data_IF_441945048076
#
_entry.id   IF_441945048076
#
_cell.length_a   1.000
_cell.length_b   1.000
_cell.length_c   1.000
_cell.angle_alpha   90.00
_cell.angle_beta   90.00
_cell.angle_gamma   90.00
#
_symmetry.space_group_name_H-M   'P 1'
#
loop_
_entity.id
_entity.type
_entity.pdbx_description
1 polymer ?
#
# COMPACT_ATOMS: atom_id res chain seq x y z
N UNK A 1 17.23 17.10 -7.98
CA UNK A 1 16.51 16.50 -8.87
C UNK A 1 17.11 14.82 -8.45
N UNK A 2 18.79 14.91 -9.00
CA UNK A 2 19.48 13.48 -8.18
C UNK A 2 18.88 12.81 -7.32
N UNK A 3 19.31 13.33 -6.41
CA UNK A 3 18.78 12.96 -4.86
C UNK A 3 17.51 12.29 -5.03
N UNK A 4 16.42 12.94 -5.25
CA UNK A 4 15.01 12.34 -5.51
C UNK A 4 14.72 11.03 -6.20
N UNK A 5 15.70 11.15 -7.38
CA UNK A 5 15.34 9.71 -8.33
C UNK A 5 15.91 8.87 -7.89
N UNK A 6 17.07 8.92 -6.60
CA UNK A 6 18.13 7.91 -6.36
C UNK A 6 17.27 7.58 -5.01
N UNK A 7 16.40 8.39 -4.54
CA UNK A 7 15.57 8.10 -3.38
C UNK A 7 14.02 6.94 -3.99
N UNK A 8 14.04 7.30 -5.09
CA UNK A 8 12.79 6.56 -5.80
C UNK A 8 13.08 5.30 -6.18
N UNK A 9 14.80 5.19 -6.79
CA UNK A 9 15.15 3.72 -7.14
C UNK A 9 15.22 2.75 -6.07
N UNK A 10 15.33 3.71 -4.48
CA UNK A 10 15.95 2.56 -3.40
C UNK A 10 14.39 2.13 -3.06
N UNK A 11 13.34 2.88 -3.14
CA UNK A 11 11.66 2.41 -2.70
C UNK A 11 11.61 1.41 -3.89
N UNK A 12 11.89 1.13 -5.33
CA UNK A 12 11.60 0.35 -6.12
C UNK A 12 12.04 -0.78 -5.71
N UNK A 13 13.37 -0.47 -5.36
CA UNK A 13 14.58 -2.01 -5.02
C UNK A 13 13.82 -2.00 -3.24
N UNK A 14 13.45 -1.30 -2.63
CA UNK A 14 12.99 -2.10 -1.50
C UNK A 14 11.58 -2.96 -1.76
N UNK A 15 11.08 -2.00 -2.37
CA UNK A 15 9.25 -3.05 -2.91
C UNK A 15 9.59 -4.01 -3.65
N UNK A 16 10.46 -4.18 -4.55
CA UNK A 16 10.16 -5.46 -4.95
C UNK A 16 11.01 -6.91 -4.31
N UNK A 17 12.13 -6.30 -3.49
CA UNK A 17 12.49 -7.23 -2.35
C UNK A 17 11.72 -7.62 -1.64
N UNK A 18 10.85 -6.36 -0.83
CA UNK A 18 9.65 -7.03 0.02
C UNK A 18 8.95 -7.93 -0.87
N UNK A 19 8.24 -8.15 -2.27
CA UNK A 19 7.13 -8.63 -2.72
C UNK A 19 8.36 -9.82 -2.54
N UNK A 20 9.71 -9.72 -2.95
CA UNK A 20 10.09 -11.26 -3.40
C UNK A 20 10.10 -12.01 -1.90
N UNK A 21 10.36 -11.30 -0.79
CA UNK A 21 9.94 -12.13 0.20
C UNK A 21 8.92 -13.06 0.78
N UNK A 22 7.72 -12.66 -0.01
CA UNK A 22 6.76 -13.73 -0.04
C UNK A 22 6.67 -14.82 -0.13
N UNK A 23 7.33 -15.30 -0.94
CA UNK A 23 7.46 -16.60 -1.59
C UNK A 23 6.81 -16.84 -3.13
N UNK A 24 7.21 -17.53 -3.36
CA UNK A 24 6.79 -18.24 -5.00
C UNK A 24 5.75 -19.27 -4.38
N UNK A 25 5.15 -19.74 -3.59
CA UNK A 25 4.30 -20.46 -3.56
C UNK A 25 3.08 -19.48 -3.62
N UNK A 26 3.07 -18.45 -3.38
CA UNK A 26 2.19 -17.23 -2.79
C UNK A 26 1.63 -16.20 -4.17
N UNK A 27 2.54 -16.10 -4.91
CA UNK A 27 2.73 -15.34 -6.20
C UNK A 27 1.68 -15.26 -6.83
N UNK A 28 0.42 -16.35 -7.15
CA UNK A 28 -0.99 -15.52 -7.78
C UNK A 28 -1.71 -14.57 -6.69
N UNK A 29 -1.79 -14.99 -5.38
CA UNK A 29 -2.65 -13.94 -4.57
C UNK A 29 -1.59 -12.44 -4.31
N UNK A 30 -0.16 -12.74 -4.39
CA UNK A 30 0.46 -11.72 -4.63
C UNK A 30 0.33 -10.80 -5.31
N UNK A 31 -0.13 -10.79 -6.94
CA UNK A 31 -0.13 -10.37 -7.62
C UNK A 31 -2.13 -9.97 -7.72
N UNK A 32 -2.81 -10.82 -7.01
CA UNK A 32 -3.92 -10.21 -7.22
C UNK A 32 -4.17 -8.82 -6.61
N UNK A 33 -3.33 -9.42 -5.48
CA UNK A 33 -3.64 -8.33 -4.00
C UNK A 33 -2.70 -7.02 -4.38
N UNK A 34 -1.62 -6.84 -5.24
CA UNK A 34 -1.07 -5.83 -6.20
C UNK A 34 -1.97 -4.78 -6.89
N UNK A 35 -2.55 -6.06 -8.05
CA UNK A 35 -3.70 -5.30 -8.70
C UNK A 35 -4.78 -4.86 -7.66
N UNK A 36 -5.41 -5.52 -6.67
CA UNK A 36 -6.46 -4.66 -6.64
C UNK A 36 -6.29 -3.74 -5.43
N UNK A 37 -4.91 -3.38 -5.09
CA UNK A 37 -4.72 -2.45 -4.02
C UNK A 37 -4.48 -1.16 -4.79
N UNK A 38 -3.54 -1.18 -5.91
CA UNK A 38 -2.96 -0.17 -7.00
C UNK A 38 -4.20 0.10 -7.62
N UNK A 39 -5.82 -0.72 -8.22
CA UNK A 39 -6.61 -0.03 -8.82
C UNK A 39 -7.47 1.23 -7.67
N UNK A 40 -7.16 0.76 -6.26
CA UNK A 40 -7.87 1.46 -5.34
C UNK A 40 -6.66 2.88 -5.43
N UNK A 41 -5.74 2.59 -5.22
CA UNK A 41 -4.87 3.85 -4.79
C UNK A 41 -4.58 4.98 -5.52
N UNK A 42 -4.09 4.79 -7.07
CA UNK A 42 -4.21 5.49 -7.50
C UNK A 42 -5.56 6.68 -8.77
N UNK A 43 -7.08 5.53 -8.36
CA UNK A 43 -7.64 6.36 -8.48
C UNK A 43 -8.28 7.95 -7.35
N UNK A 44 -8.03 7.13 -6.15
CA UNK A 44 -8.03 7.97 -4.60
C UNK A 44 -6.81 9.12 -5.15
N UNK A 45 -6.07 8.63 -4.70
CA UNK A 45 -5.15 9.91 -5.32
C UNK A 45 -5.42 11.25 -6.22
N UNK A 46 -6.02 10.81 -7.39
CA UNK A 46 -6.09 11.71 -8.00
C UNK A 46 -7.02 12.68 -7.86
N UNK A 47 -8.19 11.87 -7.37
CA UNK A 47 -9.58 12.99 -6.76
C UNK A 47 -8.87 13.80 -5.44
N UNK A 48 -7.98 12.31 -4.94
CA UNK A 48 -7.22 13.53 -3.48
C UNK A 48 -6.32 14.71 -4.04
N UNK A 49 -5.42 14.42 -4.91
CA UNK A 49 -5.16 15.22 -5.77
C UNK A 49 -5.66 16.59 -6.33
N UNK A 50 -6.58 16.25 -6.67
CA UNK A 50 -7.67 17.37 -7.64
C UNK A 50 -8.56 18.19 -6.32
N UNK A 51 -8.90 17.36 -5.62
CA UNK A 51 -9.16 18.59 -4.09
C UNK A 51 -7.78 19.49 -3.74
N UNK A 52 -6.77 19.50 -4.10
CA UNK A 52 -5.43 20.45 -3.24
C UNK A 52 -5.21 19.91 -2.06
N UNK A 53 -5.37 18.50 -1.93
CA UNK A 53 -4.75 17.51 -0.24
C UNK A 53 -3.47 17.54 -0.04
N UNK A 54 -2.93 17.38 -1.73
CA UNK A 54 -1.66 16.92 -1.32
C UNK A 54 -1.32 17.34 -3.18
N UNK A 55 -0.11 17.44 -3.50
CA UNK A 55 0.74 17.41 -4.71
C UNK A 55 2.03 16.45 -4.60
N UNK A 56 2.55 15.86 -5.78
CA UNK A 56 3.72 15.62 -6.34
C UNK A 56 4.56 16.80 -6.78
N UNK A 57 5.67 17.47 -6.81
CA UNK A 57 6.20 18.32 -7.30
C UNK A 57 7.30 17.52 -7.85
N UNK A 58 7.80 16.63 -7.40
CA UNK A 58 9.07 15.77 -8.39
C UNK A 58 8.02 14.58 -8.27
N UNK A 59 7.76 14.11 -9.90
CA UNK A 59 7.29 13.06 -9.99
C UNK A 59 7.64 12.46 -11.53
N UNK A 60 7.79 10.97 -11.50
CA UNK A 60 8.55 10.26 -13.16
C UNK A 60 7.62 10.74 -14.32
N UNK A 61 6.52 10.29 -14.31
CA UNK A 61 5.61 10.42 -15.56
C UNK A 61 4.97 12.03 -15.34
N UNK A 62 5.54 12.96 -15.56
CA UNK A 62 4.61 14.78 -15.08
C UNK A 62 4.05 14.87 -16.23
N UNK A 63 4.31 14.73 -17.58
CA UNK A 63 3.15 14.70 -18.71
C UNK A 63 2.11 14.00 -18.98
N UNK A 64 2.40 12.89 -18.00
CA UNK A 64 0.77 11.92 -17.98
C UNK A 64 -0.12 11.47 -17.26
N UNK A 65 0.23 12.08 -15.81
CA UNK A 65 -0.39 12.29 -14.79
C UNK A 65 0.12 12.90 -13.43
N UNK A 66 -0.99 13.31 -12.70
CA UNK A 66 -0.47 14.50 -11.57
C UNK A 66 0.32 13.47 -10.49
N UNK A 67 -0.55 11.96 -10.53
CA UNK A 67 0.48 11.32 -8.88
C UNK A 67 2.17 10.98 -9.08
N UNK A 68 2.48 10.50 -8.22
CA UNK A 68 3.82 10.02 -8.13
C UNK A 68 3.70 7.91 -8.19
N UNK A 69 4.34 7.86 -9.97
CA UNK A 69 4.11 6.84 -10.20
C UNK A 69 4.84 5.68 -9.33
N UNK A 70 5.86 5.75 -8.95
CA UNK A 70 6.42 4.78 -7.61
C UNK A 70 5.79 4.45 -6.78
N UNK A 71 4.89 5.67 -6.01
CA UNK A 71 4.34 5.45 -4.58
C UNK A 71 3.06 5.09 -5.01
N UNK A 72 2.37 4.83 -5.44
CA UNK A 72 0.61 4.23 -6.12
C UNK A 72 1.19 2.74 -6.85
N UNK A 73 2.04 2.89 -7.82
CA UNK A 73 1.96 1.47 -8.57
C UNK A 73 2.85 0.43 -7.74
N UNK A 74 4.08 0.92 -7.07
CA UNK A 74 5.00 -0.04 -6.44
C UNK A 74 5.13 -0.10 -4.99
N UNK A 75 5.23 0.83 -4.21
CA UNK A 75 5.09 1.06 -3.18
C UNK A 75 4.17 0.79 -1.99
N UNK A 76 3.51 1.40 -2.28
CA UNK A 76 2.11 0.93 -1.55
C UNK A 76 1.60 -0.12 -2.36
N UNK A 77 1.72 -0.69 -3.23
CA UNK A 77 0.91 -2.06 -3.16
C UNK A 77 1.87 -3.38 -3.11
N UNK A 78 3.15 -2.83 -2.63
CA UNK A 78 4.13 -4.18 -1.90
C UNK A 78 4.01 -3.33 -0.28
N UNK A 79 3.55 -2.59 0.28
CA UNK A 79 3.21 -2.33 1.92
C UNK A 79 1.75 -3.22 2.15
N UNK A 80 0.73 -3.28 1.15
CA UNK A 80 -0.49 -3.33 1.66
C UNK A 80 0.05 -5.48 1.45
N UNK A 81 0.28 -5.50 0.36
CA UNK A 81 0.75 -6.88 0.12
C UNK A 81 1.27 -7.20 1.43
N UNK A 82 1.86 -6.73 2.20
CA UNK A 82 3.04 -6.88 3.56
C UNK A 82 2.08 -6.96 4.46
N UNK A 83 0.51 -5.82 4.80
CA UNK A 83 0.03 -5.53 5.80
C UNK A 83 -0.91 -7.08 5.76
N UNK A 84 -1.42 -8.01 4.66
CA UNK A 84 -2.15 -8.67 4.38
C UNK A 84 -2.00 -9.67 4.93
N UNK A 85 -0.59 -10.16 4.61
CA UNK A 85 0.14 -11.51 4.81
C UNK A 85 0.64 -11.21 6.67
N UNK A 86 0.73 -10.21 7.14
CA UNK A 86 0.98 -10.26 8.74
C UNK A 86 -0.26 -10.14 9.47
N UNK A 87 -1.26 -10.02 8.91
CA UNK A 87 -2.71 -9.51 8.96
C UNK A 87 -3.23 -10.50 10.18
N UNK A 88 -3.67 -10.42 11.43
CA UNK A 88 -3.18 -11.20 12.60
C UNK A 88 -5.14 -11.81 12.80
N UNK A 89 -4.88 -12.38 11.71
CA UNK A 89 -6.72 -13.80 11.12
C UNK A 89 -7.39 -14.02 12.52
N UNK A 90 -6.76 -14.71 12.88
CA UNK A 90 -6.95 -15.70 14.60
C UNK A 90 -7.13 -14.75 15.35
N UNK A 91 -6.42 -13.65 15.62
CA UNK A 91 -6.63 -12.95 16.75
C UNK A 91 -7.73 -11.88 17.58
N UNK A 92 -8.04 -11.59 18.82
CA UNK A 92 -8.85 -10.58 18.82
C UNK A 92 -9.18 -9.75 18.18
N UNK A 93 -9.65 -9.17 18.25
CA UNK A 93 -10.28 -7.65 17.64
C UNK A 93 -9.49 -6.55 17.67
N UNK A 94 -9.15 -6.47 19.16
CA UNK A 94 -7.91 -5.59 19.35
C UNK A 94 -6.54 -5.55 18.64
N UNK A 95 -5.93 -6.47 18.45
CA UNK A 95 -4.78 -7.03 17.97
C UNK A 95 -5.17 -6.41 16.38
N UNK A 96 -6.38 -6.83 15.65
CA UNK A 96 -7.22 -6.40 14.85
C UNK A 96 -6.88 -4.91 13.94
N UNK A 97 -7.25 -4.27 14.62
CA UNK A 97 -7.46 -3.15 15.25
C UNK A 97 -6.13 -2.38 15.18
N UNK A 98 -4.99 -3.00 16.16
CA UNK A 98 -3.72 -2.25 16.47
C UNK A 98 -3.02 -2.77 15.07
N UNK A 99 -3.41 -3.62 14.46
CA UNK A 99 -2.30 -3.76 12.85
C UNK A 99 -3.06 -2.89 12.04
N UNK A 100 -3.83 -2.66 12.19
CA UNK A 100 -4.50 -1.38 11.13
C UNK A 100 -4.01 0.15 11.61
N UNK A 101 -3.88 0.09 12.90
CA UNK A 101 -3.25 1.97 13.46
C UNK A 101 -1.93 1.61 13.35
N UNK A 102 -1.29 0.25 13.51
CA UNK A 102 0.45 0.52 13.35
C UNK A 102 1.33 0.84 11.69
N UNK A 103 0.31 0.08 10.47
CA UNK A 103 0.27 0.24 9.58
C UNK A 103 0.21 1.54 8.78
N UNK A 104 -0.67 2.63 9.37
CA UNK A 104 -1.71 3.45 9.55
C UNK A 104 -0.18 4.95 9.66
N UNK A 105 0.21 4.42 10.78
CA UNK A 105 1.40 5.54 11.35
C UNK A 105 2.38 5.28 10.79
N UNK A 106 2.77 3.67 10.49
CA UNK A 106 4.02 4.04 9.18
C UNK A 106 3.93 4.50 8.19
N UNK A 107 2.45 4.32 7.71
CA UNK A 107 2.27 5.07 6.32
C UNK A 107 2.27 7.02 6.54
N UNK A 108 1.53 7.16 7.59
CA UNK A 108 2.09 8.95 7.80
C UNK A 108 3.50 9.09 8.07
N UNK A 109 3.79 8.19 8.89
CA UNK A 109 5.33 8.84 9.20
C UNK A 109 6.11 8.92 8.27
N UNK A 110 6.09 7.86 7.35
CA UNK A 110 6.84 7.68 5.72
C UNK A 110 6.21 9.07 4.51
N UNK A 111 5.31 9.07 4.66
CA UNK A 111 4.44 10.55 4.28
C UNK A 111 5.03 12.10 5.08
N UNK A 112 5.08 12.12 5.86
CA UNK A 112 5.56 13.20 6.98
C UNK A 112 7.16 13.39 6.14
N UNK A 113 7.90 12.25 6.83
CA UNK A 113 9.60 12.08 6.18
C UNK A 113 9.13 12.31 4.93
N UNK A 114 8.73 12.05 3.77
CA UNK A 114 9.22 12.37 2.42
C UNK A 114 8.51 14.30 2.10
N UNK A 115 7.69 14.52 2.93
CA UNK A 115 7.06 15.84 2.65
C UNK A 115 8.39 16.95 3.50
N UNK A 116 8.74 16.00 4.56
CA UNK A 116 9.90 16.87 5.01
C UNK A 116 11.21 17.29 4.55
N UNK A 117 11.66 15.98 3.56
CA UNK A 117 12.90 15.79 3.45
C UNK A 117 13.39 15.28 1.67
N UNK A 118 12.24 15.98 1.10
CA UNK A 118 12.18 15.47 -0.32
C UNK A 118 11.12 16.62 -0.97
N UNK A 119 10.91 16.62 -2.18
CA UNK A 119 10.43 17.39 -2.95
C UNK A 119 9.32 16.16 -3.45
N UNK A 120 9.29 15.01 -3.14
CA UNK A 120 8.43 13.74 -3.22
C UNK A 120 6.80 14.50 -3.42
N UNK A 121 6.30 14.63 -2.68
CA UNK A 121 5.04 14.80 -2.12
C UNK A 121 5.29 15.85 -1.05
N UNK A 122 4.31 16.84 -1.23
CA UNK A 122 3.86 18.16 -0.59
C UNK A 122 2.46 18.61 -0.29
N UNK A 123 1.87 18.55 1.11
CA UNK A 123 0.75 19.01 1.85
C UNK A 123 0.42 20.03 1.61
N UNK A 124 -0.57 20.18 1.65
CA UNK A 124 -1.46 21.76 1.86
C UNK A 124 -2.08 21.59 2.80
N UNK A 125 -2.46 20.94 4.20
CA UNK A 125 -3.37 20.63 5.14
C UNK A 125 -2.48 19.69 5.84
N UNK A 126 -3.19 19.46 6.92
CA UNK A 126 -2.79 18.01 8.14
C UNK A 126 -2.53 16.90 7.64
N UNK A 127 -1.75 15.85 7.45
CA UNK A 127 -2.04 14.20 6.71
C UNK A 127 -2.53 13.74 7.20
N UNK A 128 -3.84 14.42 8.83
CA UNK A 128 -4.14 13.29 9.48
C UNK A 128 -5.19 12.30 8.51
N UNK A 129 -5.97 12.54 7.45
CA UNK A 129 -6.98 11.74 6.78
C UNK A 129 -6.15 10.87 6.14
N UNK A 130 -5.13 10.89 6.36
CA UNK A 130 -4.02 9.15 6.12
C UNK A 130 -4.52 8.31 6.92
N UNK A 131 -4.86 8.56 8.26
CA UNK A 131 -5.03 7.45 8.92
C UNK A 131 -7.04 7.13 8.85
N UNK A 132 -7.43 8.03 7.93
CA UNK A 132 -8.71 7.31 7.51
C UNK A 132 -8.93 6.38 6.13
N UNK A 133 -8.33 7.02 5.14
CA UNK A 133 -7.98 6.69 3.85
C UNK A 133 -7.57 5.33 3.98
N UNK A 134 -6.04 5.41 4.26
CA UNK A 134 -5.44 3.77 4.01
C UNK A 134 -5.74 2.80 4.76
N UNK A 135 -6.44 2.74 6.05
CA UNK A 135 -7.04 1.83 6.56
C UNK A 135 -8.41 1.59 5.77
N UNK A 136 -8.69 2.06 5.08
CA UNK A 136 -10.42 1.51 4.61
C UNK A 136 -10.11 1.17 3.30
N UNK A 137 -8.94 1.54 2.60
CA UNK A 137 -8.40 0.65 1.74
C UNK A 137 -7.84 -0.35 1.51
N UNK A 138 -6.73 -0.55 3.10
CA UNK A 138 -6.61 -1.84 3.32
C UNK A 138 -7.99 -2.85 3.34
N UNK A 139 -8.76 -2.37 4.37
CA UNK A 139 -10.16 -2.78 4.40
C UNK A 139 -10.81 -3.44 3.50
N UNK A 140 -10.82 -2.50 2.17
CA UNK A 140 -11.88 -3.00 1.06
C UNK A 140 -10.91 -4.23 0.32
N UNK A 141 -9.82 -3.91 -0.07
CA UNK A 141 -9.14 -4.69 -0.42
C UNK A 141 -8.27 -6.36 0.11
N UNK A 142 -8.92 -6.19 1.33
CA UNK A 142 -9.05 -7.42 2.16
C UNK A 142 -10.45 -8.01 1.46
N UNK A 143 -11.60 -7.54 1.78
CA UNK A 143 -12.77 -8.11 1.90
C UNK A 143 -12.76 -8.73 0.55
N UNK A 144 -12.50 -8.22 -1.05
CA UNK A 144 -12.37 -8.60 -2.10
C UNK A 144 -11.50 -9.63 -2.12
N UNK A 145 -10.49 -9.24 -1.76
CA UNK A 145 -9.24 -10.68 -1.98
C UNK A 145 -10.14 -12.10 -1.11
N UNK A 146 -10.66 -11.64 0.06
CA UNK A 146 -11.10 -12.83 0.94
C UNK A 146 -12.64 -13.22 -0.15
N UNK A 147 -13.22 -12.31 0.11
CA UNK A 147 -14.26 -12.78 -1.54
C UNK A 147 -14.02 -13.67 -2.64
N UNK A 148 -13.17 -13.08 -3.51
CA UNK A 148 -12.21 -14.04 -4.85
C UNK A 148 -11.89 -15.27 -4.27
N UNK A 149 -10.93 -15.52 -2.74
CA UNK A 149 -10.67 -16.76 -2.56
C UNK A 149 -11.05 -17.26 -1.77
N UNK A 150 -12.81 -17.31 -1.25
CA UNK A 150 -13.61 -18.23 -0.62
C UNK A 150 -14.55 -18.91 -1.91
N UNK A 151 -14.54 -17.73 -2.95
CA UNK A 151 -14.99 -19.02 -4.21
C UNK A 151 -14.32 -19.73 -4.98
N UNK A 152 -13.04 -20.00 -4.46
CA UNK A 152 -11.75 -21.33 -4.85
C UNK A 152 -12.72 -22.18 -4.60
N UNK A 153 -13.62 -23.44 -5.17
CA UNK A 153 -14.27 -24.63 -4.72
C UNK A 153 -12.75 -26.08 -4.74
N UNK A 154 -12.39 -25.69 -2.82
CA UNK A 154 -11.37 -27.02 -2.43
C UNK A 154 -10.09 -26.04 -1.73
N UNK A 155 -9.98 -25.16 -1.36
CA UNK A 155 -9.10 -24.48 -0.63
C UNK A 155 -9.71 -23.59 0.58
N UNK A 156 -9.47 -24.03 1.38
CA UNK A 156 -9.97 -23.57 2.66
C UNK A 156 -8.84 -22.21 2.96
N UNK A 157 -9.60 -21.17 3.26
CA UNK A 157 -8.77 -19.56 3.72
C UNK A 157 -7.91 -19.94 4.87
N UNK A 158 -8.10 -21.12 5.95
CA UNK A 158 -7.03 -21.46 6.46
C UNK A 158 -5.78 -21.58 5.96
N UNK A 159 -5.88 -21.77 4.43
CA UNK A 159 -4.67 -22.75 4.01
C UNK A 159 -3.51 -21.57 3.46
N UNK A 160 -3.80 -20.24 3.65
CA UNK A 160 -3.43 -19.31 3.29
C UNK A 160 -2.27 -18.96 4.59
N UNK A 161 -3.01 -18.57 5.51
CA UNK A 161 -2.66 -18.66 6.91
C UNK A 161 -1.76 -19.95 7.87
N UNK A 162 -2.25 -21.40 7.01
CA UNK A 162 -1.58 -22.66 7.66
C UNK A 162 -0.11 -22.40 7.51
N UNK A 163 0.44 -21.87 6.67
CA UNK A 163 2.11 -22.29 6.19
C UNK A 163 2.76 -21.21 7.07
N UNK A 164 2.60 -20.97 8.31
CA UNK A 164 3.20 -20.48 9.28
C UNK A 164 3.95 -21.33 10.47
N UNK A 165 4.41 -22.88 10.11
CA UNK A 165 5.18 -23.51 10.67
C UNK A 165 6.43 -23.98 9.72
#
# INVERSE_FOLDING_TARGET
MAKEQSILLLLWIASVLLLCMTGRRRVRATVLLVLLFQTMTWLLSLVLSSLSLFEFPVRELPRATAINFTFEFILFPAFAVWFQYTYPERKSKARQIGHYALYATIFVVFYSLMARFTSLVKFHGSPAWLYLTLPAELYITRRVFLWFVREEPGKSVAGLSEKRI
#
